data_IF_736926288606
#
_entry.id   IF_736926288606
#
_cell.length_a   1.000
_cell.length_b   1.000
_cell.length_c   1.000
_cell.angle_alpha   90.00
_cell.angle_beta   90.00
_cell.angle_gamma   90.00
#
_symmetry.space_group_name_H-M   'P 1'
#
loop_
_entity.id
_entity.type
_entity.pdbx_description
1 polymer ?
#
# COMPACT_ATOMS: atom_id res chain seq x y z
N UNK A 1 -42.57 -15.80 -17.74
CA UNK A 1 -42.72 -13.94 -18.51
C UNK A 1 -42.19 -13.20 -17.13
N UNK A 2 -42.32 -13.17 -15.67
CA UNK A 2 -42.48 -12.36 -14.67
C UNK A 2 -40.89 -12.72 -14.07
N UNK A 3 -40.25 -13.96 -14.28
CA UNK A 3 -39.14 -14.36 -13.75
C UNK A 3 -37.98 -13.30 -14.09
N UNK A 4 -37.66 -12.63 -15.31
CA UNK A 4 -36.83 -11.63 -15.48
C UNK A 4 -36.49 -10.38 -14.89
N UNK A 5 -37.87 -10.40 -14.04
CA UNK A 5 -37.52 -8.66 -13.18
C UNK A 5 -36.58 -9.09 -12.15
N UNK A 6 -36.91 -10.44 -11.50
CA UNK A 6 -36.16 -10.43 -10.17
C UNK A 6 -35.09 -10.49 -10.73
N UNK A 7 -34.28 -11.27 -11.79
CA UNK A 7 -33.05 -11.07 -12.08
C UNK A 7 -32.72 -9.64 -12.57
N UNK A 8 -33.02 -8.93 -12.55
CA UNK A 8 -32.47 -7.40 -12.40
C UNK A 8 -32.65 -6.93 -11.26
N UNK A 9 -32.97 -7.54 -10.19
CA UNK A 9 -32.82 -6.52 -8.89
C UNK A 9 -31.93 -7.28 -8.28
N UNK A 10 -31.34 -8.54 -8.69
CA UNK A 10 -29.97 -9.09 -7.98
C UNK A 10 -28.72 -8.30 -8.98
N UNK A 11 -28.89 -8.22 -9.97
CA UNK A 11 -27.84 -7.82 -10.74
C UNK A 11 -27.39 -6.66 -9.80
N UNK A 12 -28.59 -5.38 -9.31
CA UNK A 12 -28.14 -4.46 -8.67
C UNK A 12 -28.10 -4.49 -7.62
N UNK A 13 -27.71 -5.29 -7.04
CA UNK A 13 -27.43 -5.51 -5.56
C UNK A 13 -25.76 -5.50 -5.96
N UNK A 14 -25.65 -6.44 -6.81
CA UNK A 14 -24.64 -6.83 -6.73
C UNK A 14 -23.15 -5.73 -6.94
N UNK A 15 -23.98 -4.98 -8.13
CA UNK A 15 -23.17 -3.79 -8.13
C UNK A 15 -22.69 -2.53 -7.10
N UNK A 16 -23.54 -2.87 -6.07
CA UNK A 16 -23.43 -1.70 -4.91
C UNK A 16 -22.47 -2.58 -3.63
N UNK A 17 -21.56 -3.78 -4.39
CA UNK A 17 -20.47 -3.98 -3.36
C UNK A 17 -19.48 -3.65 -3.90
N UNK A 18 -18.97 -2.93 -5.05
CA UNK A 18 -17.64 -3.11 -5.18
C UNK A 18 -17.00 -1.30 -5.43
N UNK A 19 -16.37 -1.21 -4.30
CA UNK A 19 -15.82 -0.45 -4.07
C UNK A 19 -14.53 -0.41 -3.70
N UNK A 20 -13.83 -1.46 -3.20
CA UNK A 20 -12.51 -1.50 -3.03
C UNK A 20 -12.01 -1.96 -4.60
N UNK A 21 -10.60 -1.35 -4.41
CA UNK A 21 -9.82 -1.75 -6.22
C UNK A 21 -8.09 -1.66 -5.33
N UNK A 22 -7.57 -2.95 -6.48
CA UNK A 22 -6.55 -3.30 -5.48
C UNK A 22 -5.44 -2.57 -6.81
N UNK A 23 -4.50 -1.93 -6.22
CA UNK A 23 -3.46 -1.31 -7.38
C UNK A 23 -2.18 -2.25 -7.11
N UNK A 24 -1.76 -2.08 -8.28
CA UNK A 24 -0.07 -2.81 -8.04
C UNK A 24 0.72 -1.85 -8.80
N UNK A 25 1.58 -1.88 -7.41
CA UNK A 25 2.58 -0.70 -8.26
C UNK A 25 3.88 -1.51 -7.90
N UNK A 26 5.40 -1.24 -9.44
CA UNK A 26 6.06 -1.63 -9.12
C UNK A 26 7.02 -0.81 -8.78
N UNK A 27 8.21 -0.94 -7.74
CA UNK A 27 9.24 0.13 -7.39
C UNK A 27 10.47 -0.66 -7.18
N UNK A 28 11.36 -0.06 -7.23
CA UNK A 28 12.82 -0.61 -6.87
C UNK A 28 13.05 0.29 -5.33
N UNK A 29 14.19 -0.36 -4.69
CA UNK A 29 15.30 -0.09 -3.46
C UNK A 29 16.10 1.06 -4.09
N UNK A 30 15.82 2.58 -3.85
CA UNK A 30 16.67 3.56 -4.13
C UNK A 30 17.94 3.90 -2.92
N UNK A 31 17.32 3.49 -2.19
CA UNK A 31 18.33 3.91 -0.60
C UNK A 31 17.64 3.07 0.23
N UNK A 32 18.95 2.87 2.03
CA UNK A 32 18.32 2.33 2.66
C UNK A 32 18.59 3.32 3.95
N UNK A 33 17.68 3.73 4.75
CA UNK A 33 18.31 4.37 5.95
C UNK A 33 19.73 4.06 6.68
N UNK A 34 20.12 4.66 6.99
CA UNK A 34 21.73 4.26 8.08
C UNK A 34 20.73 4.12 9.51
N UNK A 35 19.87 4.12 10.07
CA UNK A 35 19.80 4.03 11.56
C UNK A 35 19.03 2.68 11.32
N UNK A 36 17.62 3.08 11.03
CA UNK A 36 16.74 1.84 11.11
C UNK A 36 16.30 0.91 10.01
N UNK A 37 17.49 1.08 8.80
CA UNK A 37 17.49 0.26 7.57
C UNK A 37 16.07 0.64 6.75
N UNK A 38 15.47 1.81 7.09
CA UNK A 38 13.89 2.32 6.11
C UNK A 38 14.20 1.64 4.99
N UNK A 39 13.26 1.21 4.37
CA UNK A 39 13.70 1.49 2.44
C UNK A 39 13.10 2.47 2.13
N UNK A 40 14.06 3.11 1.41
CA UNK A 40 13.40 4.10 0.23
C UNK A 40 13.09 3.57 -0.63
N UNK A 41 11.23 3.79 -1.35
CA UNK A 41 11.41 3.35 -2.43
C UNK A 41 11.40 3.99 -4.10
N UNK A 42 11.32 4.01 -5.15
CA UNK A 42 11.63 4.67 -6.33
C UNK A 42 10.34 5.22 -6.07
N UNK A 43 9.09 5.23 -5.52
CA UNK A 43 7.65 5.79 -5.91
C UNK A 43 8.19 7.17 -4.88
N UNK A 44 7.75 8.41 -5.84
CA UNK A 44 7.73 9.77 -5.58
C UNK A 44 6.84 10.11 -4.76
N UNK A 45 6.59 11.00 -3.62
CA UNK A 45 5.02 11.26 -3.28
C UNK A 45 4.50 11.81 -4.06
N UNK A 46 4.74 12.54 -4.81
CA UNK A 46 3.63 12.97 -5.90
C UNK A 46 3.36 11.67 -6.47
N UNK A 47 4.13 11.03 -6.92
CA UNK A 47 2.82 10.11 -7.75
C UNK A 47 2.12 9.23 -6.81
N UNK A 48 2.66 9.22 -5.85
CA UNK A 48 1.70 8.71 -4.16
C UNK A 48 0.50 9.28 -3.97
N UNK A 49 0.32 10.67 -3.76
CA UNK A 49 -0.31 11.60 -4.08
C UNK A 49 -1.50 11.76 -4.79
N UNK A 50 -1.22 10.83 -6.18
CA UNK A 50 -1.84 10.95 -7.29
C UNK A 50 -2.68 9.92 -7.31
N UNK A 51 -2.74 8.98 -6.53
CA UNK A 51 -3.17 7.47 -6.04
C UNK A 51 -4.50 7.82 -5.48
N UNK A 52 -4.50 8.56 -4.84
CA UNK A 52 -5.55 9.07 -3.87
C UNK A 52 -5.65 7.96 -2.45
N UNK A 53 -5.07 7.53 -2.30
CA UNK A 53 -4.20 6.37 -1.00
C UNK A 53 -4.50 7.22 0.58
N UNK A 54 -5.36 6.88 1.23
CA UNK A 54 -6.04 7.23 2.69
C UNK A 54 -5.09 6.79 3.50
N UNK A 55 -4.76 7.37 4.66
CA UNK A 55 -3.87 6.85 5.67
C UNK A 55 -4.99 6.00 6.02
N UNK A 56 -4.40 4.84 6.99
CA UNK A 56 -4.67 4.19 7.50
C UNK A 56 -5.08 2.36 6.18
N UNK A 57 -4.78 2.72 4.62
CA UNK A 57 -4.92 1.65 3.98
C UNK A 57 -3.70 0.48 4.12
N UNK A 58 -4.14 -0.66 3.83
CA UNK A 58 -3.37 -1.72 3.71
C UNK A 58 -2.30 -2.11 2.72
N UNK A 59 -1.63 -1.96 2.87
CA UNK A 59 -0.73 -2.20 1.63
C UNK A 59 -0.09 -4.03 1.80
N UNK A 60 0.20 -4.89 0.69
CA UNK A 60 1.35 -5.73 0.52
C UNK A 60 2.52 -5.60 0.17
N UNK A 61 3.96 -5.69 0.48
CA UNK A 61 5.42 -5.43 -0.21
C UNK A 61 5.89 -7.00 -0.45
N UNK A 62 6.04 -6.96 -1.88
CA UNK A 62 6.56 -8.29 -2.37
C UNK A 62 7.79 -7.74 -2.33
N UNK A 63 8.85 -9.04 -2.13
CA UNK A 63 10.22 -8.97 -2.18
C UNK A 63 10.48 -10.27 -2.69
N UNK A 64 11.18 -10.54 -3.19
CA UNK A 64 11.92 -12.16 -3.61
C UNK A 64 11.02 -13.17 -3.23
N UNK A 65 9.69 -13.14 -3.48
CA UNK A 65 8.66 -14.07 -2.70
C UNK A 65 7.92 -14.41 -1.34
N UNK A 66 8.93 -13.05 -0.75
CA UNK A 66 8.49 -13.16 0.41
C UNK A 66 7.28 -12.05 0.49
N UNK A 67 6.72 -11.83 1.26
CA UNK A 67 4.73 -10.78 1.71
C UNK A 67 5.09 -9.98 3.32
N UNK A 68 4.83 -9.09 2.69
CA UNK A 68 4.62 -8.26 4.30
C UNK A 68 3.18 -7.59 4.06
N UNK A 69 2.69 -7.42 5.23
CA UNK A 69 1.64 -6.21 5.66
C UNK A 69 1.99 -5.01 6.02
N UNK A 70 1.75 -4.36 5.33
CA UNK A 70 1.62 -2.48 6.25
C UNK A 70 0.41 -2.01 6.31
N UNK A 71 0.83 -1.01 6.64
CA UNK A 71 -0.25 0.13 6.98
C UNK A 71 0.40 1.42 6.51
N UNK A 72 -0.41 2.24 5.55
CA UNK A 72 -0.26 3.76 5.27
C UNK A 72 -0.40 4.02 6.15
N UNK A 73 0.28 5.23 6.42
CA UNK A 73 0.41 6.16 8.18
C UNK A 73 1.27 7.22 7.61
N UNK A 74 1.15 8.27 8.74
CA UNK A 74 1.74 9.42 8.64
C UNK A 74 3.02 9.45 9.54
N UNK A 75 3.08 8.71 10.50
CA UNK A 75 4.26 8.73 11.45
C UNK A 75 5.02 7.10 11.71
N UNK A 76 6.23 7.49 11.91
CA UNK A 76 6.23 5.64 12.53
C UNK A 76 5.62 4.91 13.60
N UNK A 77 5.11 6.07 14.89
CA UNK A 77 4.29 5.73 15.87
C UNK A 77 3.18 5.36 15.41
N UNK A 78 2.26 5.39 14.35
CA UNK A 78 0.83 5.08 14.12
C UNK A 78 0.70 3.90 14.28
N UNK A 79 1.87 2.64 14.52
CA UNK A 79 1.33 1.44 14.10
C UNK A 79 2.12 0.92 15.23
N UNK A 80 1.73 -0.23 15.90
CA UNK A 80 2.63 -0.70 17.16
C UNK A 80 4.08 -1.62 16.76
N UNK A 81 4.84 -1.68 17.38
CA UNK A 81 6.25 -1.53 17.66
C UNK A 81 6.12 -2.92 16.71
N UNK A 82 7.07 -3.35 15.85
CA UNK A 82 7.15 -4.68 15.40
C UNK A 82 6.27 -4.47 14.27
N UNK A 83 5.51 -3.93 13.91
CA UNK A 83 4.52 -3.53 12.59
C UNK A 83 5.30 -2.91 11.38
N UNK A 84 5.02 -3.56 10.18
CA UNK A 84 5.51 -2.70 9.42
C UNK A 84 4.11 -1.77 9.11
N UNK A 85 5.02 -0.81 8.24
CA UNK A 85 4.09 0.63 7.54
C UNK A 85 4.86 1.25 6.79
N UNK A 86 4.04 2.01 5.41
CA UNK A 86 4.41 2.93 4.69
C UNK A 86 3.97 4.07 5.24
N UNK A 87 4.91 4.99 4.62
CA UNK A 87 4.79 6.59 4.76
C UNK A 87 5.47 7.40 3.98
N UNK A 88 5.27 8.80 3.58
CA UNK A 88 5.69 9.41 2.16
C UNK A 88 6.81 10.56 3.57
N UNK A 89 8.10 10.25 3.06
CA UNK A 89 9.38 10.84 3.71
C UNK A 89 10.57 11.35 2.87
N UNK A 90 11.22 12.39 2.53
CA UNK A 90 11.64 12.80 1.82
C UNK A 90 11.77 12.54 0.41
N UNK A 91 10.70 12.95 0.15
CA UNK A 91 9.59 13.16 -1.18
C UNK A 91 9.34 11.57 -1.82
N UNK A 92 9.54 10.47 -0.93
CA UNK A 92 9.15 8.69 -1.50
C UNK A 92 8.35 8.36 -0.66
N UNK A 93 7.88 7.47 -1.41
CA UNK A 93 7.29 6.02 -0.09
C UNK A 93 8.23 5.36 0.43
N UNK A 94 8.37 5.59 1.93
CA UNK A 94 9.44 4.50 2.31
C UNK A 94 8.45 3.54 3.07
N UNK A 95 9.19 2.31 3.34
CA UNK A 95 8.85 0.87 3.87
C UNK A 95 9.98 1.03 5.19
N UNK A 96 8.85 0.90 6.70
CA UNK A 96 9.68 0.69 7.23
C UNK A 96 9.14 -0.35 8.26
N UNK A 97 9.91 -0.62 9.47
CA UNK A 97 9.22 -1.67 10.67
C UNK A 97 9.42 -0.51 11.97
N UNK A 98 8.20 -0.03 12.69
CA UNK A 98 7.90 0.44 13.66
C UNK A 98 9.30 0.38 14.66
N UNK A 99 10.08 0.76 14.82
CA UNK A 99 11.10 0.41 15.86
C UNK A 99 12.46 -0.80 15.61
N UNK A 100 12.13 -1.36 14.86
CA UNK A 100 12.57 -1.99 13.25
C UNK A 100 13.51 -2.04 12.33
N UNK A 101 14.42 -2.72 12.10
CA UNK A 101 15.06 -2.82 10.64
C UNK A 101 14.67 -3.78 9.29
N UNK A 102 13.60 -2.66 8.96
CA UNK A 102 13.13 -3.13 7.67
C UNK A 102 13.76 -3.69 6.29
N UNK A 103 14.79 -3.02 5.83
CA UNK A 103 15.40 -3.35 5.00
C UNK A 103 16.73 -4.86 5.43
N UNK A 104 17.14 -4.93 6.66
CA UNK A 104 17.34 -6.37 7.04
C UNK A 104 16.93 -7.28 7.02
N UNK A 105 15.50 -7.70 7.79
CA UNK A 105 14.04 -8.22 7.85
C UNK A 105 14.36 -8.81 6.17
N UNK A 106 14.05 -7.71 5.37
CA UNK A 106 13.78 -8.21 4.21
C UNK A 106 14.90 -9.07 3.37
N UNK A 107 16.10 -8.57 3.80
CA UNK A 107 17.20 -9.30 3.03
C UNK A 107 16.81 -8.55 1.66
N UNK A 108 16.57 -7.19 1.70
CA UNK A 108 16.78 -6.28 0.31
C UNK A 108 18.13 -5.37 0.45
N UNK A 109 18.82 -5.02 -0.98
CA UNK A 109 19.84 -4.24 -1.12
C UNK A 109 19.07 -3.18 -2.17
N UNK A 110 20.07 -2.11 -2.56
CA UNK A 110 19.80 -1.09 -3.66
C UNK A 110 19.84 -1.73 -5.10
N UNK A 111 18.71 -1.34 -5.47
CA UNK A 111 18.53 -2.03 -6.85
C UNK A 111 17.66 -3.02 -6.78
N UNK A 112 17.23 -3.81 -5.94
CA UNK A 112 15.97 -4.98 -6.23
C UNK A 112 14.58 -4.27 -6.51
N UNK A 113 13.87 -5.32 -6.88
CA UNK A 113 12.45 -4.70 -7.04
C UNK A 113 11.67 -4.94 -5.71
N UNK A 114 9.92 -4.26 -5.72
CA UNK A 114 9.31 -4.47 -5.06
C UNK A 114 8.11 -4.64 -5.78
N UNK A 115 6.99 -5.54 -5.48
CA UNK A 115 6.09 -5.13 -5.85
C UNK A 115 5.01 -4.33 -4.83
N UNK A 116 4.56 -3.18 -4.99
CA UNK A 116 3.96 -3.18 -3.55
C UNK A 116 1.98 -3.02 -4.28
N UNK A 117 1.40 -3.83 -2.94
CA UNK A 117 -0.53 -4.30 -3.59
C UNK A 117 -0.87 -3.68 -2.72
N UNK A 118 -1.81 -2.29 -3.18
CA UNK A 118 -2.19 -0.94 -2.33
C UNK A 118 -3.82 -1.84 -2.25
N UNK A 119 -4.42 -1.79 -1.53
CA UNK A 119 -6.04 -1.75 -1.36
C UNK A 119 -6.75 -0.81 -0.84
N UNK A 120 -6.86 0.23 -2.29
CA UNK A 120 -7.33 1.39 -2.07
C UNK A 120 -8.95 1.45 -2.26
N UNK A 121 -9.71 2.20 -1.29
CA UNK A 121 -10.95 2.61 -1.34
C UNK A 121 -11.26 3.35 -2.57
N UNK A 122 -12.26 2.92 -3.85
CA UNK A 122 -12.19 4.18 -4.78
C UNK A 122 -13.26 5.31 -4.42
N UNK A 123 -14.06 4.73 -3.20
CA UNK A 123 -14.56 5.77 -3.13
C UNK A 123 -14.00 7.11 -2.08
N UNK A 124 -12.78 7.26 -2.06
CA UNK A 124 -11.78 8.08 -1.33
C UNK A 124 -11.28 9.12 -2.28
N UNK A 125 -11.86 8.60 -3.24
CA UNK A 125 -11.36 9.31 -4.56
C UNK A 125 -12.80 10.78 -5.01
N UNK A 126 -13.81 10.20 -4.71
CA UNK A 126 -14.44 10.80 -5.08
C UNK A 126 -15.18 11.79 -3.97
N UNK A 127 -14.58 11.66 -2.89
CA UNK A 127 -14.98 13.08 -2.23
C UNK A 127 -13.68 14.66 -2.23
N UNK A 128 -12.77 14.07 -2.81
CA UNK A 128 -12.57 15.30 -3.57
C UNK A 128 -13.21 16.39 -4.69
#
# INVERSE_FOLDING_TARGET
MKGGWIVLGLGLLLCSFAHAEELVLTASVIGVDHEYANVRTSVSAMEWNQLGVAIGTRMVIEHKGARVDATFVETYGDVATGKWLGLLEDDHLKIAISFGHACEIMGCAIGDRLTILVMRNRDSLRTE
#
